data_IF_456272417685
#
_entry.id   IF_456272417685
#
_cell.length_a   1.000
_cell.length_b   1.000
_cell.length_c   1.000
_cell.angle_alpha   90.00
_cell.angle_beta   90.00
_cell.angle_gamma   90.00
#
_symmetry.space_group_name_H-M   'P 1'
#
loop_
_entity.id
_entity.type
_entity.pdbx_description
1 polymer ?
#
# COMPACT_ATOMS: atom_id res chain seq x y z
N UNK A 1 12.54 21.20 -9.65
CA UNK A 1 12.37 22.04 -8.41
C UNK A 1 13.47 20.60 -8.00
N UNK A 2 14.62 21.40 -7.28
CA UNK A 2 15.94 20.71 -6.49
C UNK A 2 15.11 19.68 -5.51
N UNK A 3 13.94 19.56 -4.59
CA UNK A 3 13.83 18.77 -3.80
C UNK A 3 12.90 17.25 -4.36
N UNK A 4 12.51 17.55 -5.52
CA UNK A 4 11.81 16.74 -6.66
C UNK A 4 12.82 15.90 -7.09
N UNK A 5 14.14 16.47 -7.41
CA UNK A 5 15.52 15.51 -8.07
C UNK A 5 16.24 14.53 -7.41
N UNK A 6 15.88 15.19 -5.64
CA UNK A 6 16.62 14.73 -4.80
C UNK A 6 15.71 13.30 -4.54
N UNK A 7 14.65 13.14 -4.74
CA UNK A 7 13.38 12.12 -4.48
C UNK A 7 13.91 11.37 -5.28
N UNK A 8 14.33 11.55 -6.87
CA UNK A 8 13.85 10.99 -7.78
C UNK A 8 15.62 10.07 -7.85
N UNK A 9 16.37 10.89 -7.92
CA UNK A 9 18.11 10.62 -7.43
C UNK A 9 18.10 9.12 -6.77
N UNK A 10 17.48 9.47 -6.03
CA UNK A 10 17.60 8.66 -4.44
C UNK A 10 16.53 7.00 -5.14
N UNK A 11 15.09 6.89 -5.32
CA UNK A 11 14.85 6.10 -6.25
C UNK A 11 15.28 5.78 -7.57
N UNK A 12 15.82 6.36 -8.77
CA UNK A 12 16.83 5.42 -9.05
C UNK A 12 17.95 4.55 -8.71
N UNK A 13 18.71 5.41 -7.63
CA UNK A 13 19.50 4.54 -7.15
C UNK A 13 19.01 2.95 -6.52
N UNK A 14 17.95 3.58 -5.74
CA UNK A 14 17.43 1.93 -5.49
C UNK A 14 16.92 0.87 -6.67
N UNK A 15 16.84 1.44 -7.26
CA UNK A 15 16.22 0.52 -8.33
C UNK A 15 17.19 -0.05 -9.33
N UNK A 16 18.60 0.82 -9.33
CA UNK A 16 19.63 0.35 -10.28
C UNK A 16 20.73 -0.30 -9.31
N UNK A 17 20.92 -0.28 -8.23
CA UNK A 17 22.02 -0.72 -7.39
C UNK A 17 21.30 -2.17 -6.52
N UNK A 18 19.94 -2.21 -7.08
CA UNK A 18 19.27 -3.97 -6.44
C UNK A 18 19.53 -3.98 -4.78
N UNK A 19 19.41 -2.56 -4.42
CA UNK A 19 18.95 -2.72 -3.26
C UNK A 19 17.23 -2.88 -2.59
N UNK A 20 17.19 -3.75 -1.48
CA UNK A 20 16.21 -4.12 -1.15
C UNK A 20 15.13 -2.94 -0.92
N UNK A 21 15.65 -1.95 0.23
CA UNK A 21 14.74 -1.24 0.91
C UNK A 21 15.47 0.06 0.91
N UNK A 22 15.19 1.68 0.57
CA UNK A 22 15.58 2.78 1.03
C UNK A 22 14.24 3.59 1.72
N UNK A 23 14.96 4.85 2.93
CA UNK A 23 14.58 5.26 3.38
C UNK A 23 14.69 6.79 3.51
N UNK A 24 13.49 7.51 3.04
CA UNK A 24 13.99 9.11 2.94
C UNK A 24 12.85 9.69 4.42
N UNK A 25 13.40 10.48 5.07
CA UNK A 25 12.74 11.36 5.62
C UNK A 25 12.60 12.79 5.28
N UNK A 26 11.13 13.40 5.32
CA UNK A 26 11.34 14.50 4.39
C UNK A 26 10.72 15.52 5.96
N UNK A 27 11.10 16.22 6.37
CA UNK A 27 11.03 17.03 7.28
C UNK A 27 11.13 18.80 7.09
N UNK A 28 10.63 19.18 8.38
CA UNK A 28 10.40 20.71 8.12
C UNK A 28 8.83 21.49 8.83
N UNK A 29 9.04 22.63 9.11
CA UNK A 29 8.12 22.94 10.12
C UNK A 29 6.28 22.62 9.25
N UNK A 30 5.68 22.76 10.25
CA UNK A 30 4.10 23.10 9.66
C UNK A 30 3.45 23.84 8.58
N UNK A 31 3.10 23.56 7.54
CA UNK A 31 2.67 24.29 6.30
C UNK A 31 3.64 24.03 5.36
N UNK A 32 5.09 23.91 5.69
CA UNK A 32 6.02 24.09 4.80
C UNK A 32 6.04 23.35 3.47
N UNK A 33 4.30 22.79 2.81
CA UNK A 33 4.24 21.77 1.99
C UNK A 33 4.58 20.59 1.42
N UNK A 34 5.48 20.03 2.51
CA UNK A 34 6.03 18.29 2.61
C UNK A 34 5.15 17.25 2.22
N UNK A 35 3.94 17.41 1.84
CA UNK A 35 3.05 16.88 1.90
C UNK A 35 2.41 16.95 0.14
N UNK A 36 2.63 18.12 -0.31
CA UNK A 36 2.79 18.17 -1.72
C UNK A 36 3.88 18.11 -2.13
N UNK A 37 5.21 18.03 -1.69
CA UNK A 37 6.38 17.59 -1.91
C UNK A 37 6.38 15.97 -2.28
N UNK A 38 5.83 15.49 -1.37
CA UNK A 38 5.66 13.87 -1.83
C UNK A 38 4.24 13.52 -2.89
N UNK A 39 3.31 14.50 -2.89
CA UNK A 39 2.47 13.71 -3.57
C UNK A 39 2.92 14.34 -5.62
N UNK A 40 3.81 15.52 -5.59
CA UNK A 40 4.06 15.86 -6.56
C UNK A 40 5.44 14.91 -6.98
N UNK A 41 6.22 14.03 -6.59
CA UNK A 41 6.99 13.12 -6.43
C UNK A 41 6.42 12.01 -6.73
N UNK A 42 5.23 11.07 -6.14
CA UNK A 42 4.04 9.90 -6.69
C UNK A 42 4.07 10.70 -7.95
N UNK A 43 3.55 11.76 -8.21
CA UNK A 43 2.47 11.81 -9.57
C UNK A 43 3.39 12.24 -11.19
N UNK A 44 4.42 12.41 -10.63
CA UNK A 44 6.40 12.59 -11.74
C UNK A 44 7.03 11.61 -11.67
N UNK A 45 7.07 11.21 -10.79
CA UNK A 45 8.52 10.46 -11.15
C UNK A 45 7.80 8.53 -10.70
N UNK A 46 6.80 8.50 -10.64
CA UNK A 46 6.03 6.94 -10.54
C UNK A 46 5.04 7.04 -11.15
N UNK A 47 4.59 7.67 -12.08
CA UNK A 47 3.24 7.58 -13.04
C UNK A 47 3.14 6.71 -13.84
N UNK A 48 3.66 6.09 -14.15
CA UNK A 48 4.07 4.64 -15.12
C UNK A 48 4.97 3.72 -14.67
N UNK A 49 5.37 3.40 -13.44
CA UNK A 49 6.15 1.68 -12.96
C UNK A 49 5.46 1.23 -11.98
N UNK A 50 5.96 1.47 -10.64
CA UNK A 50 5.67 1.15 -9.29
C UNK A 50 4.41 1.17 -8.85
N UNK A 51 3.47 0.38 -8.33
CA UNK A 51 2.29 0.78 -7.26
C UNK A 51 3.27 1.80 -6.16
N UNK A 52 2.03 2.64 -5.26
CA UNK A 52 2.63 3.52 -4.59
C UNK A 52 1.39 3.45 -3.79
N UNK A 53 1.64 2.99 -2.78
CA UNK A 53 1.02 2.79 -1.58
C UNK A 53 1.32 4.57 -0.34
N UNK A 54 0.02 4.87 0.02
CA UNK A 54 0.51 6.37 0.71
C UNK A 54 -0.77 6.42 1.68
N UNK A 55 -0.04 6.63 2.83
CA UNK A 55 -1.33 6.58 4.38
C UNK A 55 -0.56 8.21 4.65
N UNK A 56 -1.52 8.03 5.99
CA UNK A 56 -1.23 9.87 6.92
C UNK A 56 -1.52 9.11 7.98
N UNK A 57 -0.37 9.38 8.66
CA UNK A 57 -0.81 8.79 10.31
C UNK A 57 -1.60 10.03 11.14
N UNK A 58 -2.36 9.31 12.17
CA UNK A 58 -3.38 11.00 13.04
C UNK A 58 -2.74 10.40 14.36
N UNK A 59 -1.91 11.07 14.39
CA UNK A 59 -1.54 11.48 16.11
C UNK A 59 -2.57 11.22 17.10
N UNK A 60 -3.63 11.97 17.01
CA UNK A 60 -5.03 12.32 17.99
C UNK A 60 -5.89 10.89 17.61
N UNK A 61 -6.15 10.12 16.82
CA UNK A 61 -6.84 9.36 16.10
C UNK A 61 -7.04 8.00 16.93
N UNK A 62 -7.72 7.51 17.79
CA UNK A 62 -7.45 6.44 18.67
C UNK A 62 -7.28 5.06 17.49
N UNK A 63 -5.91 4.45 18.11
CA UNK A 63 -4.92 3.62 17.53
C UNK A 63 -5.80 2.60 16.95
N UNK A 64 -6.95 2.32 16.38
CA UNK A 64 -6.91 1.03 15.17
C UNK A 64 -5.19 0.57 14.66
N UNK A 65 -4.76 -0.76 15.31
CA UNK A 65 -3.51 -1.11 14.68
C UNK A 65 -4.12 -1.37 13.77
N UNK A 66 -2.50 -0.39 12.65
CA UNK A 66 -2.00 -0.78 10.96
C UNK A 66 -3.66 -0.32 10.44
N UNK A 67 -4.04 0.81 11.01
CA UNK A 67 -4.92 1.87 10.47
C UNK A 67 -3.86 2.94 9.32
N UNK A 68 -3.10 3.03 9.25
CA UNK A 68 -2.56 4.04 8.11
C UNK A 68 -2.60 2.64 7.14
N UNK A 69 -1.78 1.46 7.24
CA UNK A 69 -1.24 0.75 6.37
C UNK A 69 -2.96 0.29 5.89
N UNK A 70 -3.50 -0.32 6.51
CA UNK A 70 -4.70 -0.48 5.88
C UNK A 70 -5.58 0.25 4.81
N UNK A 71 -5.64 2.03 5.30
CA UNK A 71 -5.67 2.89 4.66
C UNK A 71 -4.48 3.04 3.34
N UNK A 72 -3.35 2.68 3.27
CA UNK A 72 -2.15 3.01 1.95
C UNK A 72 -3.29 1.39 1.25
N UNK A 73 -3.66 0.32 1.57
CA UNK A 73 -4.01 -0.71 1.04
C UNK A 73 -5.53 -0.28 -0.10
N UNK A 74 -6.35 0.26 0.71
CA UNK A 74 -7.47 0.77 0.03
C UNK A 74 -7.35 1.79 -0.99
N UNK A 75 -6.16 2.27 -1.23
CA UNK A 75 -5.91 3.19 -2.07
C UNK A 75 -4.96 2.42 -3.13
N UNK A 76 -4.55 1.61 -2.61
CA UNK A 76 -3.94 0.85 -4.04
C UNK A 76 -4.93 -0.04 -4.47
N UNK A 77 -5.53 -0.83 -3.68
CA UNK A 77 -7.11 -1.83 -4.54
C UNK A 77 -7.47 -0.84 -4.91
N UNK A 78 -8.11 0.28 -5.01
CA UNK A 78 -8.67 1.02 -6.06
C UNK A 78 -8.39 1.48 -6.93
N UNK A 79 -6.66 1.53 -6.87
CA UNK A 79 -5.99 2.16 -8.33
C UNK A 79 -5.64 0.63 -9.40
N UNK A 80 -5.46 -0.71 -8.67
CA UNK A 80 -5.68 -1.40 -9.85
C UNK A 80 -6.72 -1.82 -10.05
N UNK A 81 -8.18 -1.50 -9.58
CA UNK A 81 -9.92 -2.02 -9.69
C UNK A 81 -10.33 -1.32 -10.89
N UNK A 82 -9.25 -0.46 -11.19
CA UNK A 82 -9.17 1.00 -12.19
C UNK A 82 -8.78 0.37 -13.87
N UNK A 83 -7.79 -0.42 -13.44
CA UNK A 83 -7.41 -0.52 -14.72
C UNK A 83 -8.11 -1.86 -15.61
N UNK A 84 -7.74 -2.01 -16.64
CA UNK A 84 -8.46 -2.60 -17.76
C UNK A 84 -8.49 -4.35 -17.18
N UNK A 85 -9.52 -4.96 -17.75
CA UNK A 85 -10.48 -6.69 -17.28
C UNK A 85 -8.97 -7.40 -17.09
N UNK A 86 -8.42 -7.15 -18.49
CA UNK A 86 -7.06 -8.26 -18.62
C UNK A 86 -6.08 -8.25 -17.80
N UNK A 87 -5.31 -6.78 -16.82
CA UNK A 87 -4.68 -6.64 -16.34
C UNK A 87 -5.17 -6.64 -14.69
N UNK A 88 -6.24 -6.48 -14.34
CA UNK A 88 -6.69 -7.25 -13.08
C UNK A 88 -7.02 -8.36 -13.34
N UNK A 89 -7.11 -9.26 -14.30
CA UNK A 89 -7.68 -10.49 -14.27
C UNK A 89 -6.40 -11.75 -13.68
N UNK A 90 -4.59 -10.81 -14.83
CA UNK A 90 -4.00 -11.32 -14.16
C UNK A 90 -3.08 -10.67 -13.00
N UNK A 91 -3.27 -9.46 -12.48
CA UNK A 91 -3.17 -9.49 -10.97
C UNK A 91 -4.05 -10.47 -9.88
N UNK A 92 -5.28 -10.72 -10.05
CA UNK A 92 -5.98 -11.26 -9.53
C UNK A 92 -5.35 -12.76 -9.14
N UNK A 93 -5.04 -13.65 -10.63
CA UNK A 93 -4.76 -14.87 -10.38
C UNK A 93 -2.98 -14.66 -9.71
N UNK A 94 -2.00 -13.95 -9.96
CA UNK A 94 -0.96 -13.63 -9.28
C UNK A 94 -0.94 -13.42 -7.80
N UNK A 95 -1.91 -12.71 -7.48
CA UNK A 95 -2.18 -12.00 -6.31
C UNK A 95 -3.07 -13.21 -5.51
N UNK A 96 -3.70 -14.43 -5.82
CA UNK A 96 -4.40 -15.73 -5.25
C UNK A 96 -2.85 -16.58 -5.06
N UNK A 97 -2.52 -16.73 -6.03
CA UNK A 97 -1.21 -17.69 -6.33
C UNK A 97 0.00 -17.22 -5.43
N UNK A 98 0.27 -16.18 -4.88
CA UNK A 98 1.39 -15.78 -3.97
C UNK A 98 0.74 -15.87 -2.81
N UNK A 99 -0.26 -15.85 -2.34
CA UNK A 99 -1.46 -15.36 -1.08
C UNK A 99 -1.74 -16.89 -0.80
N UNK A 100 -1.83 -17.68 -1.64
CA UNK A 100 -2.75 -18.95 -1.31
C UNK A 100 -4.05 -19.23 -0.78
N UNK A 101 -4.05 -20.07 0.16
CA UNK A 101 -5.49 -19.94 0.74
C UNK A 101 -5.36 -18.90 2.60
N UNK A 102 -4.30 -18.41 2.62
CA UNK A 102 -3.99 -17.29 3.50
C UNK A 102 -4.87 -15.97 2.86
N UNK A 103 -4.76 -15.69 2.08
CA UNK A 103 -5.93 -14.93 0.95
C UNK A 103 -7.06 -14.31 1.61
N UNK A 104 -7.69 -14.94 2.04
CA UNK A 104 -9.04 -14.93 2.66
C UNK A 104 -8.81 -13.98 4.17
N UNK A 105 -8.06 -14.51 4.77
CA UNK A 105 -7.42 -13.63 5.98
C UNK A 105 -7.24 -12.09 5.90
N UNK A 106 -6.28 -11.58 4.76
CA UNK A 106 -6.02 -10.68 4.49
C UNK A 106 -7.22 -9.73 4.19
N UNK A 107 -8.84 -10.13 3.45
CA UNK A 107 -9.72 -9.35 2.93
C UNK A 107 -10.29 -9.54 4.15
N UNK A 108 -10.37 -9.78 5.57
CA UNK A 108 -10.68 -10.02 7.10
C UNK A 108 -10.20 -8.34 7.81
N UNK A 109 -8.73 -8.22 7.54
CA UNK A 109 -8.07 -6.78 7.74
C UNK A 109 -8.44 -6.43 6.66
N UNK A 110 -8.20 -6.10 5.52
CA UNK A 110 -8.20 -4.83 4.44
C UNK A 110 -9.68 -5.53 3.45
N UNK A 111 -10.67 -4.65 4.04
CA UNK A 111 -12.16 -5.27 3.29
C UNK A 111 -11.80 -4.52 1.29
N UNK A 112 -11.18 -4.02 1.66
CA UNK A 112 -10.92 -3.42 0.04
C UNK A 112 -10.12 -4.50 -0.81
N UNK A 113 -9.12 -5.41 -0.11
CA UNK A 113 -9.09 -6.24 -1.23
C UNK A 113 -9.87 -7.53 -1.70
N UNK A 114 -10.91 -7.09 -1.45
CA UNK A 114 -12.03 -8.08 -2.07
C UNK A 114 -12.35 -7.36 -3.79
N UNK A 115 -12.10 -6.26 -3.99
CA UNK A 115 -11.55 -5.87 -5.12
C UNK A 115 -10.81 -6.85 -6.03
N UNK A 116 -10.01 -7.05 -5.71
CA UNK A 116 -8.10 -7.48 -6.42
C UNK A 116 -8.46 -8.96 -6.40
N UNK A 117 -9.12 -9.92 -5.29
CA UNK A 117 -9.05 -11.46 -5.74
C UNK A 117 -10.05 -11.84 -5.30
N UNK A 118 -11.65 -10.74 -5.38
CA UNK A 118 -12.61 -11.36 -5.39
C UNK A 118 -13.41 -11.25 -3.77
N UNK A 119 -14.64 -11.64 -3.40
CA UNK A 119 -15.65 -11.92 -1.91
C UNK A 119 -14.66 -13.62 -1.59
N UNK A 120 -14.50 -13.75 -0.34
CA UNK A 120 -13.74 -14.79 0.16
C UNK A 120 -14.89 -16.46 -0.25
N UNK A 121 -14.24 -17.19 -0.83
CA UNK A 121 -15.08 -18.55 -1.13
C UNK A 121 -15.01 -19.03 0.13
N UNK A 122 -14.02 -19.14 1.06
CA UNK A 122 -13.88 -19.98 2.33
C UNK A 122 -14.47 -18.59 3.38
N UNK A 123 -15.27 -19.59 4.40
CA UNK A 123 -16.05 -19.23 5.83
C UNK A 123 -15.08 -19.33 6.19
N UNK A 124 -14.15 -18.71 6.72
CA UNK A 124 -13.02 -18.59 7.47
C UNK A 124 -13.61 -18.64 9.13
N UNK A 125 -13.62 -19.58 9.82
CA UNK A 125 -13.64 -20.25 10.69
C UNK A 125 -13.76 -18.72 11.47
N UNK A 126 -14.18 -18.11 12.28
CA UNK A 126 -13.79 -16.59 13.10
C UNK A 126 -12.80 -17.74 14.23
N UNK A 127 -11.58 -17.25 14.11
CA UNK A 127 -10.83 -18.03 15.04
C UNK A 127 -10.41 -17.98 16.17
N UNK A 128 -11.12 -17.96 16.84
CA UNK A 128 -11.54 -17.94 18.81
C UNK A 128 -10.24 -18.35 18.99
N UNK A 129 -8.99 -17.90 19.76
CA UNK A 129 -7.56 -18.07 20.32
C UNK A 129 -6.79 -17.12 20.01
N UNK A 130 -5.98 -17.27 20.93
CA UNK A 130 -4.53 -16.03 21.47
C UNK A 130 -4.14 -15.71 20.58
N UNK A 131 -4.32 -16.11 18.96
CA UNK A 131 -3.78 -15.41 17.60
C UNK A 131 -4.36 -14.02 17.40
N UNK A 132 -5.50 -13.89 17.38
CA UNK A 132 -6.49 -12.70 17.45
C UNK A 132 -5.68 -11.44 18.33
N UNK A 133 -5.14 -11.84 19.25
CA UNK A 133 -4.88 -10.65 20.37
C UNK A 133 -3.84 -10.69 20.03
N UNK A 134 -2.46 -10.80 19.34
CA UNK A 134 -1.37 -10.26 18.99
C UNK A 134 -1.47 -9.93 17.67
N UNK A 135 -2.78 -9.39 17.12
CA UNK A 135 -2.77 -8.98 15.47
C UNK A 135 -3.77 -7.31 15.54
N UNK A 136 -4.37 -7.13 17.28
CA UNK A 136 -4.43 -5.50 18.03
C UNK A 136 -3.27 -5.27 18.36
#
# INVERSE_FOLDING_TARGET
DRQIATLANAYMQMTQKGRASEMILVSGSSGAGKSALVHQFKTSVLSNGPYCLCCKFHQYQQIEPLSAIISAFDGLCSEISCKDAETLHRTRAAVKDALGPEGDVLTNLIPSFHKIIGVPTTTIANVGGVEAQNRL
#
